data_IF_571929476578
#
_entry.id   IF_571929476578
#
_cell.length_a   1.000
_cell.length_b   1.000
_cell.length_c   1.000
_cell.angle_alpha   90.00
_cell.angle_beta   90.00
_cell.angle_gamma   90.00
#
_symmetry.space_group_name_H-M   'P 1'
#
loop_
_entity.id
_entity.type
_entity.pdbx_description
1 polymer ?
#
# COMPACT_ATOMS: atom_id res chain seq x y z
N UNK A 1 -8.44 -14.47 -3.55
CA UNK A 1 -8.01 -13.33 -3.80
C UNK A 1 -9.19 -12.71 -2.86
N UNK A 2 -8.94 -12.34 -1.40
CA UNK A 2 -9.67 -11.00 -1.05
C UNK A 2 -9.09 -9.65 -1.59
N UNK A 3 -9.92 -8.88 -1.77
CA UNK A 3 -9.88 -7.78 -2.73
C UNK A 3 -9.92 -6.92 -1.72
N UNK A 4 -8.71 -6.52 -0.49
CA UNK A 4 -9.19 -5.47 -0.01
C UNK A 4 -8.36 -4.19 -0.20
N UNK A 5 -9.22 -2.81 -0.40
CA UNK A 5 -9.28 -1.78 -0.67
C UNK A 5 -8.48 -1.01 0.16
N UNK A 6 -7.33 -0.34 0.42
CA UNK A 6 -6.66 0.58 1.58
C UNK A 6 -6.75 1.80 0.50
N UNK A 7 -5.89 3.06 1.44
CA UNK A 7 -5.15 4.26 1.11
C UNK A 7 -4.32 5.03 1.47
N UNK A 8 -3.83 5.61 0.17
CA UNK A 8 -2.33 5.93 0.81
C UNK A 8 -2.20 6.67 2.00
N UNK A 9 -1.95 6.57 2.65
CA UNK A 9 -1.68 7.62 4.31
C UNK A 9 0.02 8.00 4.30
N UNK A 10 0.60 7.74 3.99
CA UNK A 10 1.98 8.86 3.30
C UNK A 10 3.34 8.02 2.65
N UNK A 11 3.84 8.70 2.24
CA UNK A 11 5.29 8.28 1.38
C UNK A 11 6.04 8.77 1.32
N UNK A 12 7.03 8.17 1.95
CA UNK A 12 8.56 8.41 2.11
C UNK A 12 9.45 7.72 1.71
N UNK A 13 10.09 8.39 0.33
CA UNK A 13 11.00 7.64 -0.58
C UNK A 13 10.04 6.06 -1.01
N UNK A 14 10.53 5.07 -1.00
CA UNK A 14 10.44 3.59 -1.49
C UNK A 14 9.17 3.25 -0.04
N UNK A 15 9.36 3.91 1.09
CA UNK A 15 8.26 3.14 1.79
C UNK A 15 6.85 4.50 2.09
N UNK A 16 5.85 2.82 1.86
CA UNK A 16 4.68 3.93 1.36
C UNK A 16 3.65 2.98 2.74
N UNK A 17 2.94 3.60 3.49
CA UNK A 17 2.21 3.52 4.28
C UNK A 17 0.52 3.81 4.13
N UNK A 18 -0.02 2.74 4.37
CA UNK A 18 -1.06 2.11 3.15
C UNK A 18 -2.47 1.86 3.98
N UNK A 19 -3.28 2.59 4.65
CA UNK A 19 -4.18 2.66 5.48
C UNK A 19 -5.61 2.00 5.18
N UNK A 20 -5.89 1.15 5.67
CA UNK A 20 -7.12 0.27 5.42
C UNK A 20 -8.36 0.58 6.51
N UNK A 21 -9.96 0.26 5.64
CA UNK A 21 -10.36 0.89 7.04
C UNK A 21 -11.24 -0.56 8.04
N UNK A 22 -11.49 0.10 9.16
CA UNK A 22 -11.64 -1.05 10.25
C UNK A 22 -12.27 -2.19 10.10
N UNK A 23 -12.97 -2.09 9.26
CA UNK A 23 -14.06 -3.49 8.67
C UNK A 23 -13.29 -4.44 7.85
N UNK A 24 -12.57 -3.78 7.37
CA UNK A 24 -11.52 -4.94 6.62
C UNK A 24 -9.75 -5.72 7.27
N UNK A 25 -10.11 -7.03 6.71
CA UNK A 25 -8.68 -7.95 7.50
C UNK A 25 -7.46 -7.14 6.77
N UNK A 26 -6.65 -6.82 7.66
CA UNK A 26 -5.29 -6.02 7.38
C UNK A 26 -4.41 -7.31 6.58
N UNK A 27 -3.84 -6.90 5.15
CA UNK A 27 -2.91 -7.59 4.58
C UNK A 27 -1.32 -8.51 5.54
N UNK A 28 -1.62 -9.49 5.07
CA UNK A 28 -0.16 -10.21 5.70
C UNK A 28 0.94 -9.30 5.76
N UNK A 29 2.28 -9.49 6.27
CA UNK A 29 3.22 -9.42 6.31
C UNK A 29 3.84 -10.22 5.24
N UNK A 30 4.51 -9.72 3.93
CA UNK A 30 4.67 -9.68 2.62
C UNK A 30 3.60 -10.07 1.38
N UNK A 31 2.86 -9.89 1.84
CA UNK A 31 1.64 -10.05 0.90
C UNK A 31 2.02 -8.99 0.04
N UNK A 32 0.83 -8.71 -0.92
CA UNK A 32 1.80 -7.31 -2.30
C UNK A 32 0.12 -7.06 -1.96
N UNK A 33 0.43 -5.67 -2.59
CA UNK A 33 -0.51 -4.83 -2.94
C UNK A 33 -0.26 -4.03 -4.67
N UNK A 34 -1.90 -4.04 -4.99
CA UNK A 34 -1.18 -3.01 -6.51
C UNK A 34 -2.29 -1.98 -6.02
N UNK A 35 -0.80 -1.15 -6.70
CA UNK A 35 -1.50 0.99 -7.47
C UNK A 35 -1.43 0.34 -8.54
N UNK A 36 -2.82 0.87 -9.30
CA UNK A 36 -3.04 1.23 -10.51
C UNK A 36 -2.57 2.79 -10.97
N UNK A 37 -1.84 3.11 -11.70
CA UNK A 37 -1.79 4.55 -12.06
C UNK A 37 -1.80 4.91 -13.24
N UNK A 38 -2.45 5.81 -13.47
CA UNK A 38 -3.50 6.78 -14.44
C UNK A 38 -2.11 6.91 -15.87
N UNK A 39 -1.07 6.16 -15.68
CA UNK A 39 -0.50 5.77 -16.99
C UNK A 39 -0.77 4.13 -17.75
N UNK A 40 -1.76 3.35 -16.77
CA UNK A 40 -1.94 2.29 -17.16
C UNK A 40 -0.97 1.60 -16.32
N UNK A 41 0.26 1.79 -15.74
CA UNK A 41 0.99 0.62 -14.95
C UNK A 41 1.20 0.23 -13.56
N UNK A 42 0.98 -0.98 -13.45
CA UNK A 42 0.84 -1.13 -12.02
C UNK A 42 2.20 -1.12 -11.40
N UNK A 43 1.92 -0.17 -9.58
CA UNK A 43 3.52 -0.35 -8.89
C UNK A 43 2.49 -1.24 -7.83
N UNK A 44 4.09 -2.31 -7.41
CA UNK A 44 3.77 -3.50 -7.33
C UNK A 44 4.43 -2.91 -5.21
N UNK A 45 3.29 -3.06 -4.15
CA UNK A 45 3.63 -2.72 -3.13
C UNK A 45 4.01 -3.94 -2.09
N UNK A 46 5.14 -4.05 -1.06
CA UNK A 46 5.29 -5.56 -0.20
C UNK A 46 5.03 -4.90 1.37
N UNK A 47 4.25 -6.24 1.95
CA UNK A 47 3.74 -5.40 3.10
C UNK A 47 5.07 -5.78 3.96
N UNK A 48 5.38 -5.03 4.56
CA UNK A 48 6.67 -4.77 5.38
C UNK A 48 6.39 -5.15 7.00
N UNK A 49 5.69 -4.29 7.45
CA UNK A 49 5.35 -4.57 8.75
C UNK A 49 3.67 -4.10 9.16
N UNK A 50 3.42 -4.07 10.16
CA UNK A 50 1.43 -3.79 10.84
C UNK A 50 2.46 -2.87 11.57
N UNK A 51 2.08 -0.88 11.35
CA UNK A 51 2.44 0.02 12.56
C UNK A 51 1.17 0.30 12.96
N UNK A 52 -0.02 0.15 13.57
CA UNK A 52 -1.33 0.14 14.35
C UNK A 52 -2.14 1.12 13.37
N UNK A 53 -3.18 1.15 13.80
CA UNK A 53 -4.43 2.12 13.34
C UNK A 53 -4.89 1.72 11.81
N UNK A 54 -4.78 0.43 12.02
CA UNK A 54 -5.23 -0.47 10.50
C UNK A 54 -4.70 0.24 9.73
N UNK A 55 -2.99 0.52 9.82
CA UNK A 55 -2.20 0.94 8.71
C UNK A 55 -0.93 0.17 8.42
N UNK A 56 -0.44 -0.38 7.56
CA UNK A 56 0.60 -1.44 7.34
C UNK A 56 1.42 -0.34 6.62
N UNK A 57 2.66 -0.87 6.97
CA UNK A 57 4.43 -0.42 6.40
C UNK A 57 4.36 -1.06 5.12
N UNK A 58 4.24 -0.36 3.84
CA UNK A 58 4.70 -1.67 2.55
C UNK A 58 5.98 -0.74 2.19
N UNK A 59 6.80 -1.30 1.13
CA UNK A 59 7.81 -0.83 0.28
C UNK A 59 7.62 -0.73 -1.43
N UNK A 60 7.86 -0.10 -1.89
CA UNK A 60 7.48 0.00 -3.41
C UNK A 60 8.72 -0.72 -4.01
N UNK A 61 8.01 -1.90 -5.07
CA UNK A 61 8.98 -2.59 -5.80
C UNK A 61 9.57 -1.53 -7.20
N UNK A 62 9.29 -0.09 -7.23
CA UNK A 62 9.18 0.36 -8.43
C UNK A 62 9.08 1.59 -7.92
N UNK A 63 9.72 2.51 -8.82
CA UNK A 63 10.04 3.95 -8.29
C UNK A 63 8.44 4.56 -7.49
N UNK A 64 8.47 5.42 -6.76
CA UNK A 64 6.68 5.67 -6.37
C UNK A 64 6.39 6.66 -6.85
N UNK A 65 7.40 7.69 -7.92
CA UNK A 65 7.24 8.86 -8.15
C UNK A 65 5.80 9.21 -9.02
N UNK A 66 4.96 10.43 -8.87
CA UNK A 66 3.66 10.47 -9.39
C UNK A 66 2.84 9.95 -8.50
N UNK A 67 3.05 8.88 -7.40
CA UNK A 67 1.55 8.82 -6.61
C UNK A 67 1.85 9.79 -5.43
N UNK A 68 0.04 10.03 -5.32
CA UNK A 68 -0.31 10.97 -4.45
C UNK A 68 -1.02 10.12 -3.02
N UNK A 69 -1.01 10.95 -2.23
CA UNK A 69 -2.40 10.55 -0.84
C UNK A 69 -3.37 10.79 -1.09
N UNK A 70 -4.34 9.76 -0.86
CA UNK A 70 -5.87 9.58 -1.44
C UNK A 70 -6.24 8.40 -1.11
#
# INVERSE_FOLDING_TARGET
>A
MSKVTGKVAQIVGPVIDVEFGTEAELPKIYDSLEIKRPDGSTLILEVQSHIGEDTVRTIAMDSSDGLSRG
#
